data_IF_466347638403
#
_entry.id   IF_466347638403
#
_cell.length_a   1.000
_cell.length_b   1.000
_cell.length_c   1.000
_cell.angle_alpha   90.00
_cell.angle_beta   90.00
_cell.angle_gamma   90.00
#
_symmetry.space_group_name_H-M   'P 1'
#
loop_
_entity.id
_entity.type
_entity.pdbx_description
1 polymer ?
#
# COMPACT_ATOMS: atom_id res chain seq x y z
N UNK A 1 -27.03 18.39 -27.82
CA UNK A 1 -27.57 17.70 -26.56
C UNK A 1 -26.92 16.28 -25.68
N UNK A 2 -26.73 16.39 -25.00
CA UNK A 2 -25.78 15.35 -24.41
C UNK A 2 -27.04 13.97 -23.66
N UNK A 3 -26.39 13.09 -24.49
CA UNK A 3 -26.93 11.85 -24.69
C UNK A 3 -25.74 10.73 -24.01
N UNK A 4 -26.41 10.07 -22.68
CA UNK A 4 -26.42 8.90 -22.25
C UNK A 4 -26.99 7.78 -22.16
N UNK A 5 -27.38 6.71 -23.22
CA UNK A 5 -28.46 5.73 -23.57
C UNK A 5 -29.69 6.35 -23.53
N UNK A 6 -30.54 6.72 -22.73
CA UNK A 6 -31.70 6.91 -22.35
C UNK A 6 -31.86 8.19 -22.02
N UNK A 7 -30.61 8.10 -21.25
CA UNK A 7 -30.57 9.77 -20.73
C UNK A 7 -30.28 10.92 -21.37
N UNK A 8 -30.98 12.05 -21.27
CA UNK A 8 -30.42 13.11 -22.16
C UNK A 8 -31.16 14.12 -21.43
N UNK A 9 -29.71 15.08 -21.81
CA UNK A 9 -29.57 16.40 -21.19
C UNK A 9 -29.73 17.66 -22.13
N UNK A 10 -31.04 18.09 -22.65
CA UNK A 10 -31.56 18.69 -23.50
C UNK A 10 -30.95 20.50 -22.85
N UNK A 11 -30.08 21.25 -24.32
CA UNK A 11 -29.53 22.56 -23.63
C UNK A 11 -30.67 23.43 -24.71
N UNK A 12 -30.96 24.27 -24.52
CA UNK A 12 -31.38 25.71 -25.30
C UNK A 12 -31.42 26.68 -25.02
N UNK A 13 -31.20 27.82 -26.26
CA UNK A 13 -30.54 29.06 -25.58
C UNK A 13 -32.26 30.38 -25.30
N UNK A 14 -32.96 29.46 -25.73
CA UNK A 14 -34.35 29.96 -25.70
C UNK A 14 -35.50 28.79 -24.83
N UNK A 15 -36.84 29.73 -24.03
CA UNK A 15 -37.42 29.10 -23.65
C UNK A 15 -37.95 28.34 -24.62
N UNK A 16 -38.49 28.96 -26.05
CA UNK A 16 -39.46 28.51 -26.75
C UNK A 16 -38.77 27.16 -27.61
N UNK A 17 -37.37 27.45 -27.73
CA UNK A 17 -36.34 26.69 -28.34
C UNK A 17 -36.65 25.16 -27.68
N UNK A 18 -36.29 25.13 -26.36
CA UNK A 18 -36.13 23.94 -25.47
C UNK A 18 -37.81 23.06 -25.39
N UNK A 19 -39.12 24.23 -25.76
CA UNK A 19 -40.28 23.56 -25.57
C UNK A 19 -40.36 22.55 -27.56
N UNK A 20 -39.43 23.19 -28.17
CA UNK A 20 -39.50 22.81 -29.55
C UNK A 20 -38.23 21.62 -29.83
N UNK A 21 -37.37 21.27 -29.04
CA UNK A 21 -36.68 20.05 -28.52
C UNK A 21 -37.47 19.01 -27.80
N UNK A 22 -38.38 19.40 -26.59
CA UNK A 22 -38.81 18.23 -25.79
C UNK A 22 -40.54 17.71 -27.00
N UNK A 23 -40.78 18.63 -28.36
CA UNK A 23 -41.73 18.06 -28.87
C UNK A 23 -41.18 17.18 -29.98
N UNK A 24 -39.65 17.52 -30.30
CA UNK A 24 -39.04 16.14 -31.06
C UNK A 24 -39.19 15.29 -30.81
N UNK A 25 -38.50 14.66 -29.96
CA UNK A 25 -38.65 13.26 -29.06
C UNK A 25 -40.12 12.43 -29.95
N UNK A 26 -41.25 12.89 -29.98
CA UNK A 26 -42.72 12.44 -30.35
C UNK A 26 -42.39 12.49 -31.92
N UNK A 27 -41.82 13.57 -32.74
CA UNK A 27 -41.59 12.85 -34.01
C UNK A 27 -41.07 12.46 -34.51
N UNK A 28 -40.31 11.16 -33.42
CA UNK A 28 -39.31 10.58 -33.56
C UNK A 28 -39.71 9.11 -33.10
N UNK A 29 -41.04 9.02 -32.64
CA UNK A 29 -41.94 7.76 -32.42
C UNK A 29 -41.78 7.35 -30.92
N UNK A 30 -40.82 8.34 -29.89
CA UNK A 30 -40.50 8.45 -28.56
C UNK A 30 -41.70 8.96 -27.54
N UNK A 31 -41.66 8.17 -26.37
CA UNK A 31 -42.33 8.88 -25.40
C UNK A 31 -41.46 9.54 -24.29
N UNK A 32 -41.44 10.88 -23.84
CA UNK A 32 -40.87 11.37 -22.86
C UNK A 32 -41.48 11.15 -21.23
N UNK A 33 -40.88 10.94 -20.39
CA UNK A 33 -41.23 10.47 -19.23
C UNK A 33 -41.50 11.29 -18.31
N UNK A 34 -42.56 12.26 -18.37
CA UNK A 34 -42.34 13.60 -17.28
C UNK A 34 -42.28 13.26 -16.42
N UNK A 35 -42.30 12.47 -15.75
CA UNK A 35 -42.08 12.14 -14.27
C UNK A 35 -40.54 11.97 -13.69
N UNK A 36 -39.81 11.48 -14.90
CA UNK A 36 -38.42 11.31 -14.93
C UNK A 36 -37.60 12.56 -15.51
N UNK A 37 -38.53 14.06 -16.27
CA UNK A 37 -37.89 14.63 -16.53
C UNK A 37 -38.18 16.00 -15.53
N UNK A 38 -36.76 16.50 -15.34
CA UNK A 38 -36.83 17.85 -14.78
C UNK A 38 -36.19 18.91 -15.83
N UNK A 39 -36.22 20.20 -15.19
CA UNK A 39 -35.35 21.25 -16.23
C UNK A 39 -35.28 22.20 -15.03
N UNK A 40 -34.87 23.32 -15.99
CA UNK A 40 -34.30 24.77 -14.86
C UNK A 40 -34.26 25.48 -16.49
N UNK A 41 -34.17 26.55 -15.93
CA UNK A 41 -33.85 27.98 -16.59
C UNK A 41 -33.37 29.04 -16.32
N UNK A 42 -32.43 29.99 -16.66
CA UNK A 42 -31.61 30.87 -16.00
C UNK A 42 -31.84 32.05 -16.83
N UNK A 43 -32.88 33.15 -16.19
CA UNK A 43 -32.22 34.21 -17.16
C UNK A 43 -31.82 35.59 -16.47
N UNK A 44 -31.08 36.66 -17.48
CA UNK A 44 -30.98 37.68 -17.13
C UNK A 44 -31.88 38.67 -15.86
N UNK A 45 -31.80 39.58 -15.03
CA UNK A 45 -32.52 40.45 -14.08
C UNK A 45 -31.89 41.33 -13.72
N UNK A 46 -31.46 42.47 -14.84
CA UNK A 46 -30.71 43.51 -14.95
C UNK A 46 -29.12 43.39 -14.18
N UNK A 47 -28.45 43.13 -13.68
CA UNK A 47 -26.95 43.04 -12.99
C UNK A 47 -27.03 41.53 -12.77
N UNK A 48 -28.14 40.76 -12.70
CA UNK A 48 -28.48 39.65 -11.51
C UNK A 48 -29.04 38.58 -12.39
N UNK A 49 -28.95 37.18 -12.40
CA UNK A 49 -29.17 36.18 -12.70
C UNK A 49 -30.76 35.54 -11.81
N UNK A 50 -32.06 35.41 -12.68
CA UNK A 50 -32.88 34.84 -11.34
C UNK A 50 -33.36 33.12 -12.54
N UNK A 51 -33.39 32.04 -11.31
CA UNK A 51 -34.40 30.58 -11.58
C UNK A 51 -34.95 30.48 -11.96
N UNK A 52 -35.90 29.89 -12.79
CA UNK A 52 -37.26 29.60 -13.02
C UNK A 52 -38.47 30.91 -12.98
N UNK A 53 -37.93 32.22 -13.83
CA UNK A 53 -38.66 33.47 -13.63
C UNK A 53 -40.01 33.00 -15.00
N UNK A 54 -40.04 32.20 -15.71
CA UNK A 54 -41.07 31.50 -16.61
C UNK A 54 -42.20 30.52 -15.83
N UNK A 55 -43.07 30.14 -17.19
CA UNK A 55 -43.77 29.44 -16.92
C UNK A 55 -43.09 27.72 -16.76
N UNK A 56 -43.92 26.84 -16.75
CA UNK A 56 -43.26 25.40 -16.82
C UNK A 56 -43.50 24.94 -18.23
N UNK A 57 -42.33 23.90 -18.71
CA UNK A 57 -42.56 23.76 -20.25
C UNK A 57 -43.47 22.31 -19.64
N UNK A 58 -44.18 22.09 -20.71
CA UNK A 58 -45.43 20.26 -20.68
C UNK A 58 -45.05 19.41 -21.74
N UNK A 59 -45.11 18.12 -21.55
CA UNK A 59 -45.00 17.33 -22.13
C UNK A 59 -46.29 16.30 -22.17
N UNK A 60 -47.33 16.18 -23.06
CA UNK A 60 -48.69 15.54 -23.27
C UNK A 60 -49.35 15.79 -21.87
N UNK A 61 -49.52 17.34 -21.78
CA UNK A 61 -50.61 18.35 -20.79
C UNK A 61 -50.38 18.00 -19.83
N UNK A 62 -49.11 17.01 -19.13
CA UNK A 62 -47.98 17.80 -18.04
C UNK A 62 -47.42 18.37 -17.74
N UNK A 63 -46.80 18.68 -16.54
CA UNK A 63 -46.23 20.03 -16.67
C UNK A 63 -45.21 19.30 -16.02
N UNK A 64 -43.79 19.94 -16.05
CA UNK A 64 -42.37 18.89 -15.57
C UNK A 64 -42.06 20.02 -14.60
N UNK A 65 -41.12 18.92 -13.52
CA UNK A 65 -40.80 19.68 -12.47
C UNK A 65 -39.59 20.60 -12.46
N UNK A 66 -39.55 21.42 -12.51
CA UNK A 66 -38.58 22.11 -12.42
C UNK A 66 -37.64 22.70 -10.95
N UNK A 67 -36.12 22.17 -11.02
CA UNK A 67 -35.65 22.10 -9.79
C UNK A 67 -35.20 23.69 -9.65
N UNK A 68 -35.58 23.99 -8.49
CA UNK A 68 -35.21 25.23 -7.24
C UNK A 68 -33.53 25.07 -6.68
N UNK A 69 -33.10 26.84 -6.40
CA UNK A 69 -31.60 26.79 -5.90
C UNK A 69 -31.82 25.94 -4.21
N UNK A 70 -31.06 25.14 -4.28
CA UNK A 70 -31.15 24.53 -3.12
C UNK A 70 -31.69 23.21 -3.07
N UNK A 71 -32.41 22.69 -4.19
CA UNK A 71 -32.58 21.15 -4.57
C UNK A 71 -31.69 20.84 -5.23
N UNK A 72 -31.92 19.74 -5.67
CA UNK A 72 -31.09 18.55 -6.47
C UNK A 72 -31.52 17.64 -6.85
N UNK A 73 -31.14 17.47 -8.46
CA UNK A 73 -31.79 16.03 -9.24
C UNK A 73 -30.11 15.25 -9.64
N UNK A 74 -30.46 13.78 -9.67
CA UNK A 74 -29.53 12.75 -10.04
C UNK A 74 -29.50 12.23 -11.48
N UNK A 75 -27.74 13.54 -12.14
CA UNK A 75 -28.02 12.78 -13.23
C UNK A 75 -26.69 11.74 -13.38
N UNK A 76 -26.62 10.76 -14.19
CA UNK A 76 -25.58 10.52 -14.53
C UNK A 76 -25.31 10.05 -13.11
N UNK A 77 -25.65 9.65 -11.89
CA UNK A 77 -24.64 9.38 -10.73
C UNK A 77 -24.26 10.48 -9.95
N UNK A 78 -24.71 12.24 -10.37
CA UNK A 78 -23.69 13.17 -9.78
C UNK A 78 -25.31 14.16 -9.47
N UNK A 79 -25.40 14.85 -8.54
CA UNK A 79 -26.36 15.91 -8.04
C UNK A 79 -26.29 17.15 -8.36
N UNK A 80 -26.59 17.60 -9.68
CA UNK A 80 -27.28 18.68 -9.99
C UNK A 80 -27.87 19.73 -9.33
N UNK A 81 -27.39 21.21 -8.88
CA UNK A 81 -27.79 22.11 -8.41
C UNK A 81 -27.87 23.04 -9.68
N UNK A 82 -29.04 24.19 -9.88
CA UNK A 82 -28.88 25.01 -10.86
C UNK A 82 -28.19 26.31 -10.64
N UNK A 83 -27.83 26.46 -9.23
CA UNK A 83 -27.39 27.30 -8.89
C UNK A 83 -25.89 26.97 -8.41
N UNK A 84 -25.58 25.69 -7.54
CA UNK A 84 -24.65 25.69 -6.97
C UNK A 84 -23.44 24.64 -8.02
N UNK A 85 -23.95 23.77 -9.31
CA UNK A 85 -23.30 23.36 -10.00
C UNK A 85 -23.62 21.93 -9.47
N UNK A 86 -22.75 20.85 -9.44
CA UNK A 86 -22.45 19.25 -9.28
C UNK A 86 -21.57 19.63 -7.56
N UNK A 87 -22.70 18.94 -6.86
CA UNK A 87 -22.18 19.18 -5.35
C UNK A 87 -21.47 18.14 -5.01
N UNK A 88 -20.35 18.11 -4.30
CA UNK A 88 -19.10 16.88 -3.93
C UNK A 88 -19.93 15.95 -2.72
N UNK A 89 -21.21 16.58 -1.94
CA UNK A 89 -21.83 16.66 -0.72
C UNK A 89 -21.71 15.14 0.11
N UNK A 90 -22.00 14.21 -1.55
CA UNK A 90 -22.64 13.02 -0.49
C UNK A 90 -21.30 12.36 -0.79
N UNK A 91 -20.30 12.38 -1.37
CA UNK A 91 -19.09 11.39 -1.46
C UNK A 91 -18.26 11.50 0.52
N UNK A 92 -18.43 12.46 1.10
CA UNK A 92 -18.34 12.22 2.21
C UNK A 92 -19.19 11.54 3.61
N UNK A 93 -20.35 11.68 3.10
CA UNK A 93 -21.65 10.84 3.62
C UNK A 93 -21.14 9.83 3.04
N UNK A 94 -20.62 9.29 1.96
CA UNK A 94 -20.90 7.87 1.74
C UNK A 94 -19.59 7.09 2.27
N UNK A 95 -18.38 7.92 2.18
CA UNK A 95 -17.20 7.34 2.61
C UNK A 95 -17.51 6.92 4.21
N UNK A 96 -18.18 8.47 5.11
CA UNK A 96 -18.37 7.77 6.55
C UNK A 96 -19.18 6.16 7.09
N UNK A 97 -20.59 6.34 5.91
CA UNK A 97 -21.48 5.28 5.59
C UNK A 97 -20.82 3.68 5.45
N UNK A 98 -19.67 3.85 4.33
CA UNK A 98 -18.90 2.47 4.26
C UNK A 98 -18.13 2.29 5.41
N UNK A 99 -17.81 3.38 6.22
CA UNK A 99 -16.40 3.00 7.16
C UNK A 99 -17.67 2.48 8.41
N UNK A 100 -18.77 3.11 8.98
CA UNK A 100 -19.57 2.22 9.66
C UNK A 100 -19.96 1.12 9.36
N UNK A 101 -19.96 0.74 8.01
CA UNK A 101 -21.02 -0.43 7.93
C UNK A 101 -19.57 -1.33 7.89
N UNK A 102 -18.22 -0.75 7.56
CA UNK A 102 -17.29 -2.18 7.70
C UNK A 102 -16.82 -1.94 9.24
N UNK A 103 -16.78 -1.15 9.68
CA UNK A 103 -16.77 -1.19 11.54
C UNK A 103 -17.89 -2.59 12.03
N UNK A 104 -19.15 -2.93 11.23
CA UNK A 104 -19.90 -3.83 12.15
C UNK A 104 -19.55 -4.92 11.20
N UNK A 105 -18.74 -5.25 10.20
CA UNK A 105 -18.84 -6.28 9.57
C UNK A 105 -17.71 -7.20 10.60
N UNK A 106 -18.14 -8.57 10.44
CA UNK A 106 -16.98 -9.68 11.28
C UNK A 106 -16.02 -9.80 10.24
N UNK A 107 -15.28 -8.80 9.60
CA UNK A 107 -13.90 -9.01 9.13
C UNK A 107 -12.60 -9.14 9.61
N UNK A 108 -11.55 -9.79 9.09
CA UNK A 108 -10.20 -9.58 9.49
C UNK A 108 -9.24 -8.36 9.20
N UNK A 109 -8.93 -7.72 9.54
CA UNK A 109 -7.90 -6.39 9.61
C UNK A 109 -7.63 -6.07 8.46
N UNK A 110 -6.84 -6.96 7.60
CA UNK A 110 -6.41 -7.52 6.34
C UNK A 110 -7.18 -7.29 5.65
N UNK A 111 -8.49 -8.29 5.27
CA UNK A 111 -9.97 -8.36 4.70
C UNK A 111 -10.23 -6.56 4.16
N UNK A 112 -10.39 -5.98 5.63
CA UNK A 112 -11.03 -4.47 5.80
C UNK A 112 -9.93 -3.54 4.63
N UNK A 113 -8.26 -3.46 4.97
CA UNK A 113 -7.90 -3.32 4.12
C UNK A 113 -7.67 -3.29 2.48
N UNK A 114 -8.35 -4.58 2.50
CA UNK A 114 -8.71 -4.70 0.88
C UNK A 114 -9.55 -4.19 0.48
N UNK A 115 -10.60 -4.41 1.31
CA UNK A 115 -12.51 -4.03 0.77
C UNK A 115 -11.81 -2.23 0.29
N UNK A 116 -11.23 -1.99 1.54
CA UNK A 116 -11.11 -0.46 1.59
C UNK A 116 -10.32 0.14 0.01
N UNK A 117 -9.34 -0.72 -0.01
CA UNK A 117 -8.30 -0.45 -1.37
C UNK A 117 -9.04 -0.82 -3.04
N UNK A 118 -9.69 -1.86 -2.95
CA UNK A 118 -10.54 -2.71 -4.05
C UNK A 118 -11.68 -2.15 -4.17
N UNK A 119 -12.48 -1.64 -3.27
CA UNK A 119 -14.02 -1.36 -3.56
C UNK A 119 -14.42 0.11 -3.13
N UNK A 120 -14.03 0.66 -1.85
CA UNK A 120 -14.13 1.77 -1.49
C UNK A 120 -13.41 2.89 -2.05
N UNK A 121 -12.21 3.19 -1.98
CA UNK A 121 -11.91 4.17 -2.92
C UNK A 121 -12.42 3.96 -4.00
N UNK A 122 -11.95 3.17 -5.18
CA UNK A 122 -12.91 3.39 -6.27
C UNK A 122 -13.94 3.37 -6.73
N UNK A 123 -15.03 3.36 -6.06
CA UNK A 123 -16.35 3.80 -5.50
C UNK A 123 -16.65 4.94 -5.21
N UNK A 124 -15.51 6.06 -4.88
CA UNK A 124 -15.64 7.15 -4.86
C UNK A 124 -14.96 7.93 -5.59
N UNK A 125 -14.44 7.26 -6.61
CA UNK A 125 -13.42 7.97 -7.62
C UNK A 125 -14.67 8.56 -8.63
N UNK A 126 -15.72 8.12 -9.07
CA UNK A 126 -15.98 8.39 -9.97
C UNK A 126 -16.61 9.91 -9.35
N UNK A 127 -17.75 9.96 -8.17
CA UNK A 127 -18.65 11.04 -7.65
C UNK A 127 -17.36 12.69 -7.24
N UNK A 128 -16.21 11.79 -6.87
CA UNK A 128 -15.33 13.06 -6.37
C UNK A 128 -14.98 13.66 -8.02
N UNK A 129 -14.41 12.86 -8.83
CA UNK A 129 -14.25 13.47 -10.62
C UNK A 129 -15.45 14.15 -11.16
N UNK A 130 -16.58 14.00 -10.77
CA UNK A 130 -17.65 15.19 -11.44
C UNK A 130 -18.32 15.98 -10.43
N UNK A 131 -17.80 15.96 -9.52
CA UNK A 131 -18.18 17.33 -8.59
C UNK A 131 -16.75 18.14 -8.41
N UNK A 132 -17.21 19.55 -8.23
CA UNK A 132 -16.30 20.12 -7.79
C UNK A 132 -16.03 20.24 -6.49
N UNK A 133 -14.85 20.26 -5.80
CA UNK A 133 -14.00 19.66 -4.70
C UNK A 133 -13.32 20.57 -4.07
N UNK A 134 -13.04 20.76 -2.99
CA UNK A 134 -12.47 22.03 -2.00
C UNK A 134 -10.90 21.27 -1.78
N UNK A 135 -9.88 21.49 -1.74
CA UNK A 135 -8.80 20.68 -0.89
C UNK A 135 -8.70 20.61 0.38
N UNK A 136 -9.33 21.07 0.66
CA UNK A 136 -9.70 20.53 2.45
C UNK A 136 -10.75 19.13 2.77
N UNK A 137 -11.61 19.07 1.63
CA UNK A 137 -12.39 18.07 1.68
C UNK A 137 -11.98 16.99 1.31
N UNK A 138 -10.96 17.16 0.27
CA UNK A 138 -10.30 15.77 0.15
C UNK A 138 -8.84 15.18 1.48
N UNK A 139 -8.58 16.62 1.70
CA UNK A 139 -7.84 16.06 3.10
C UNK A 139 -8.34 15.50 3.91
N UNK A 140 -9.28 16.16 4.79
CA UNK A 140 -10.43 15.53 5.49
C UNK A 140 -10.50 14.46 5.43
N UNK A 141 -10.94 13.54 3.94
CA UNK A 141 -11.48 12.22 3.81
C UNK A 141 -10.32 11.09 4.19
N UNK A 142 -8.87 11.67 3.62
CA UNK A 142 -7.76 11.30 3.71
C UNK A 142 -7.50 10.95 5.18
N UNK A 143 -7.64 11.55 6.09
CA UNK A 143 -8.20 11.78 7.46
C UNK A 143 -8.63 10.48 8.00
N UNK A 144 -9.60 10.82 7.51
CA UNK A 144 -10.97 9.38 8.22
C UNK A 144 -10.28 8.40 7.79
N UNK A 145 -10.09 7.76 6.38
CA UNK A 145 -9.24 6.74 6.29
C UNK A 145 -8.24 6.32 6.94
N UNK A 146 -7.00 7.24 7.23
CA UNK A 146 -5.77 7.16 7.44
C UNK A 146 -6.38 6.50 9.46
N UNK A 147 -7.01 7.50 9.82
CA UNK A 147 -7.41 7.16 10.97
C UNK A 147 -8.27 5.86 11.29
N UNK A 148 -9.15 5.26 10.29
CA UNK A 148 -10.01 4.28 10.26
C UNK A 148 -9.08 3.09 9.98
N UNK A 149 -7.43 3.13 8.78
CA UNK A 149 -6.72 2.11 8.80
C UNK A 149 -5.73 1.92 9.95
N UNK A 150 -5.46 2.78 10.96
CA UNK A 150 -4.72 2.79 12.19
C UNK A 150 -5.53 1.69 13.33
N UNK A 151 -6.77 2.17 13.50
CA UNK A 151 -7.55 1.59 14.00
C UNK A 151 -7.96 0.18 14.34
N UNK A 152 -8.27 0.17 12.94
CA UNK A 152 -8.81 -1.69 12.29
C UNK A 152 -7.66 -2.07 12.77
N UNK A 153 -6.14 -1.89 12.41
CA UNK A 153 -4.83 -2.50 12.67
C UNK A 153 -4.21 -2.44 13.71
N UNK A 154 -5.10 -1.72 14.88
CA UNK A 154 -4.03 -1.69 16.37
C UNK A 154 -2.96 -0.91 16.12
N UNK A 155 -2.58 0.28 15.18
CA UNK A 155 -2.11 0.61 14.98
C UNK A 155 -1.65 1.72 15.91
N UNK A 156 -0.60 2.85 16.29
CA UNK A 156 -0.89 4.01 17.08
C UNK A 156 -0.93 5.01 15.96
N UNK A 157 -2.14 6.23 16.83
CA UNK A 157 -2.47 7.07 15.61
C UNK A 157 -0.81 8.26 15.16
N UNK A 158 0.16 8.23 15.83
CA UNK A 158 1.48 8.64 15.17
C UNK A 158 2.14 8.07 14.30
N UNK A 159 1.59 6.69 14.25
CA UNK A 159 2.36 5.91 13.10
C UNK A 159 2.53 6.14 11.37
N UNK A 160 4.26 6.12 10.93
CA UNK A 160 4.15 6.84 9.70
C UNK A 160 3.13 7.02 9.00
N UNK A 161 2.82 7.70 8.20
CA UNK A 161 1.38 8.13 6.78
C UNK A 161 1.94 7.11 5.55
N UNK A 162 3.59 7.09 5.95
CA UNK A 162 4.07 6.00 4.80
C UNK A 162 4.34 5.07 4.71
N UNK A 163 3.71 4.33 6.02
CA UNK A 163 3.71 2.60 6.02
C UNK A 163 2.42 2.64 5.14
N UNK A 164 1.17 3.43 5.05
CA UNK A 164 -0.13 3.44 4.82
C UNK A 164 -0.33 3.79 2.96
N UNK A 165 0.65 4.78 2.47
CA UNK A 165 0.77 5.25 1.21
C UNK A 165 2.07 4.77 0.29
N UNK A 166 2.75 4.20 1.20
CA UNK A 166 4.27 3.66 0.16
C UNK A 166 3.47 2.52 -0.28
N UNK A 167 4.16 2.32 -1.77
CA UNK A 167 3.82 0.88 -2.83
C UNK A 167 4.29 -0.03 -2.10
N UNK A 168 3.05 -1.33 -1.99
CA UNK A 168 3.39 -2.37 -1.61
C UNK A 168 5.09 -3.05 -2.19
N UNK A 169 5.32 -2.81 -2.75
CA UNK A 169 6.63 -3.29 -3.58
C UNK A 169 7.54 -2.43 -2.59
N UNK A 170 7.67 -1.31 -1.97
CA UNK A 170 8.48 -0.09 -0.93
C UNK A 170 8.04 -0.69 0.80
N UNK A 171 7.41 -1.71 0.62
CA UNK A 171 7.15 -2.12 2.71
C UNK A 171 6.18 -1.22 2.88
N UNK A 172 5.25 -0.51 2.06
CA UNK A 172 3.83 0.35 2.54
C UNK A 172 2.78 -0.59 2.27
N UNK A 173 1.75 -0.34 2.65
CA UNK A 173 0.41 -0.49 2.14
C UNK A 173 -0.50 -0.19 0.72
N UNK A 174 -0.08 0.90 -0.11
CA UNK A 174 -0.27 0.89 -1.06
C UNK A 174 -1.51 1.75 -1.07
N UNK A 175 -2.29 2.48 0.21
CA UNK A 175 -3.51 3.12 0.17
C UNK A 175 -3.27 4.23 -0.98
N UNK A 176 -4.19 4.35 -1.43
CA UNK A 176 -3.97 5.91 -2.58
C UNK A 176 -4.29 7.13 -1.73
N UNK A 177 -3.98 7.73 -1.57
CA UNK A 177 -4.43 9.42 -1.02
C UNK A 177 -5.09 10.41 -2.04
N UNK A 178 -6.36 10.40 -1.68
CA UNK A 178 -7.37 11.17 -2.52
C UNK A 178 -6.67 13.12 -2.74
N UNK A 179 -6.39 13.56 -1.70
CA UNK A 179 -5.82 14.79 -2.26
C UNK A 179 -4.90 14.80 -3.40
N UNK A 180 -3.85 13.53 -3.07
CA UNK A 180 -2.98 13.77 -4.39
C UNK A 180 -3.57 12.80 -5.72
N UNK A 181 -4.49 11.86 -5.68
CA UNK A 181 -5.48 11.18 -6.67
C UNK A 181 -6.11 11.97 -7.50
N UNK A 182 -7.10 13.10 -6.75
CA UNK A 182 -8.32 13.26 -7.45
C UNK A 182 -7.76 14.47 -8.43
N UNK A 183 -6.86 15.08 -7.58
CA UNK A 183 -6.03 16.52 -8.99
C UNK A 183 -5.17 16.00 -9.85
N UNK A 184 -4.72 14.93 -9.58
CA UNK A 184 -3.99 14.01 -11.05
C UNK A 184 -4.94 13.87 -12.05
N UNK A 185 -6.25 13.16 -11.77
CA UNK A 185 -7.03 12.39 -12.27
C UNK A 185 -7.64 13.10 -13.08
N UNK A 186 -7.99 14.55 -12.23
CA UNK A 186 -9.04 15.47 -12.80
C UNK A 186 -8.25 16.11 -13.98
N UNK A 187 -6.89 16.41 -13.89
CA UNK A 187 -5.86 17.39 -15.13
C UNK A 187 -5.98 16.03 -15.96
N UNK A 188 -5.71 14.75 -16.07
CA UNK A 188 -5.08 14.14 -17.14
C UNK A 188 -6.90 13.84 -17.73
N UNK A 189 -8.43 13.58 -17.16
CA UNK A 189 -9.44 14.12 -17.77
C UNK A 189 -9.43 15.33 -18.60
N UNK A 190 -8.95 16.03 -18.38
CA UNK A 190 -9.07 17.69 -19.19
C UNK A 190 -8.09 17.82 -20.42
N UNK A 191 -7.12 17.32 -19.62
CA UNK A 191 -6.24 17.41 -20.91
C UNK A 191 -6.53 16.78 -21.98
N UNK A 192 -7.35 16.03 -21.80
CA UNK A 192 -7.92 14.43 -22.74
C UNK A 192 -9.25 15.50 -23.33
N UNK A 193 -9.31 16.31 -22.70
CA UNK A 193 -10.86 17.32 -23.24
C UNK A 193 -10.37 18.28 -24.04
N UNK A 194 -9.48 18.97 -23.75
CA UNK A 194 -8.51 19.82 -24.43
C UNK A 194 -8.19 19.57 -25.53
N UNK A 195 -7.76 18.14 -25.96
CA UNK A 195 -7.20 17.18 -26.80
C UNK A 195 -8.33 16.85 -27.68
N UNK A 196 -9.91 17.00 -27.72
CA UNK A 196 -10.90 16.39 -28.48
C UNK A 196 -11.37 17.30 -29.43
N UNK A 197 -11.36 16.42 -30.65
CA UNK A 197 -12.00 16.73 -32.07
C UNK A 197 -13.62 17.47 -32.27
N UNK A 198 -14.18 17.04 -30.45
CA UNK A 198 -15.62 17.44 -30.63
C UNK A 198 -15.49 18.51 -30.07
N UNK A 199 -16.56 19.55 -30.57
CA UNK A 199 -15.84 21.10 -30.38
C UNK A 199 -16.93 21.29 -29.17
N UNK A 200 -17.97 20.77 -28.98
CA UNK A 200 -17.93 20.93 -27.29
C UNK A 200 -17.93 20.59 -26.44
N UNK A 201 -17.03 19.98 -26.53
CA UNK A 201 -16.32 19.07 -25.14
C UNK A 201 -15.38 20.24 -25.31
N UNK A 202 -14.57 20.16 -26.29
CA UNK A 202 -12.99 21.11 -26.34
C UNK A 202 -13.29 22.96 -25.91
N UNK A 203 -14.94 23.46 -26.33
CA UNK A 203 -15.22 24.66 -26.10
C UNK A 203 -15.91 24.85 -24.65
N UNK A 204 -16.24 23.60 -24.00
CA UNK A 204 -16.50 23.55 -22.86
C UNK A 204 -15.07 23.50 -22.15
N UNK A 205 -14.33 22.81 -22.10
CA UNK A 205 -13.53 22.99 -21.49
C UNK A 205 -12.41 24.34 -21.17
N UNK A 206 -12.10 24.63 -22.37
CA UNK A 206 -11.49 25.97 -22.85
C UNK A 206 -12.28 27.33 -21.61
N UNK A 207 -14.14 27.35 -21.49
CA UNK A 207 -14.57 28.21 -21.30
C UNK A 207 -14.43 27.77 -19.62
N UNK A 208 -14.45 26.71 -19.11
CA UNK A 208 -13.89 26.34 -17.48
C UNK A 208 -12.45 26.71 -16.76
N UNK A 209 -11.61 27.43 -17.93
CA UNK A 209 -10.24 27.91 -17.98
C UNK A 209 -9.79 27.72 -16.55
N UNK A 210 -9.63 26.48 -16.22
CA UNK A 210 -9.23 25.76 -15.10
C UNK A 210 -7.85 26.54 -15.67
N UNK A 211 -7.67 27.22 -14.59
CA UNK A 211 -6.19 27.06 -14.50
C UNK A 211 -5.99 26.38 -13.16
N UNK A 212 -4.62 25.49 -14.16
CA UNK A 212 -4.12 24.38 -13.78
C UNK A 212 -2.52 24.99 -13.57
N UNK A 213 -3.06 25.36 -12.02
CA UNK A 213 -2.14 25.78 -11.09
C UNK A 213 -0.25 25.52 -11.59
N UNK A 214 0.11 25.84 -11.53
CA UNK A 214 2.01 25.48 -11.40
C UNK A 214 2.10 24.52 -10.40
N UNK A 215 1.48 24.50 -9.01
CA UNK A 215 0.96 23.32 -8.16
C UNK A 215 0.69 22.24 -8.77
N UNK A 216 0.05 21.74 -9.52
CA UNK A 216 -0.42 20.49 -10.51
C UNK A 216 0.27 20.37 -11.52
N UNK A 217 1.38 21.30 -11.92
CA UNK A 217 2.38 21.18 -12.51
C UNK A 217 3.54 20.30 -12.17
N UNK A 218 3.88 20.77 -11.04
CA UNK A 218 4.91 20.20 -9.80
C UNK A 218 4.44 18.85 -9.22
N UNK A 219 2.97 18.70 -9.22
CA UNK A 219 2.53 17.41 -8.85
C UNK A 219 2.99 16.11 -10.25
N UNK A 220 3.15 16.54 -11.14
CA UNK A 220 2.74 16.12 -12.38
C UNK A 220 4.38 15.54 -12.90
N UNK A 221 5.11 16.83 -12.65
CA UNK A 221 6.59 16.82 -12.44
C UNK A 221 7.60 16.28 -11.70
N UNK A 222 6.75 15.77 -10.84
CA UNK A 222 7.68 14.73 -9.62
C UNK A 222 7.49 13.28 -9.97
N UNK A 223 7.15 13.42 -11.27
CA UNK A 223 7.58 12.06 -12.20
C UNK A 223 7.01 10.42 -11.72
N UNK A 224 5.52 10.68 -11.25
CA UNK A 224 5.22 9.69 -10.44
C UNK A 224 5.92 8.52 -9.14
N UNK A 225 6.79 9.20 -8.93
CA UNK A 225 7.45 9.01 -7.50
C UNK A 225 6.56 8.48 -6.32
N UNK A 226 5.98 7.92 -5.86
CA UNK A 226 5.26 7.88 -4.41
C UNK A 226 6.21 8.57 -3.48
N UNK A 227 5.84 10.01 -3.32
CA UNK A 227 6.98 10.61 -2.35
C UNK A 227 7.22 9.89 -0.57
N UNK A 228 5.82 9.03 -0.64
CA UNK A 228 5.49 8.25 1.12
C UNK A 228 6.79 7.92 1.31
N UNK A 229 7.37 6.73 0.31
CA UNK A 229 8.68 6.24 0.44
C UNK A 229 10.19 6.89 1.27
N UNK A 230 9.83 8.33 0.26
CA UNK A 230 11.26 9.11 0.44
C UNK A 230 10.79 9.94 2.03
N UNK A 231 9.50 10.21 2.36
CA UNK A 231 9.62 10.82 3.40
C UNK A 231 9.49 10.05 4.91
N UNK A 232 9.36 8.51 4.33
CA UNK A 232 9.08 7.85 5.83
C UNK A 232 10.81 7.75 5.93
N UNK A 233 11.27 7.28 5.34
CA UNK A 233 12.98 7.23 5.49
C UNK A 233 13.33 8.00 6.16
N UNK A 234 13.01 9.56 6.21
CA UNK A 234 13.69 10.73 6.57
C UNK A 234 13.62 10.81 8.39
N UNK A 235 12.04 9.88 8.75
CA UNK A 235 11.67 9.66 10.03
C UNK A 235 12.75 8.97 10.91
N UNK A 236 13.18 10.23 11.73
CA UNK A 236 14.82 9.52 12.75
C UNK A 236 14.55 8.19 13.69
N UNK A 237 13.06 7.69 14.25
CA UNK A 237 12.43 6.66 14.08
C UNK A 237 11.64 5.61 13.55
N UNK A 238 10.89 6.17 12.96
CA UNK A 238 10.01 4.98 12.48
C UNK A 238 10.58 5.29 10.51
N UNK A 239 11.24 5.66 10.34
CA UNK A 239 12.14 5.72 9.19
C UNK A 239 13.28 4.92 9.21
N UNK A 240 13.84 3.85 10.28
CA UNK A 240 15.05 3.23 10.03
C UNK A 240 14.40 1.89 9.52
N UNK A 241 15.22 1.12 9.11
CA UNK A 241 15.22 0.22 7.93
C UNK A 241 14.12 0.42 6.96
N UNK A 242 13.57 1.13 6.59
CA UNK A 242 13.05 1.33 5.33
C UNK A 242 13.57 1.46 4.24
N UNK A 243 14.78 1.76 4.08
CA UNK A 243 15.79 1.73 2.89
C UNK A 243 15.92 0.21 2.69
N UNK A 244 15.95 -0.28 3.57
CA UNK A 244 16.55 -1.60 3.16
C UNK A 244 15.13 -2.62 2.17
N UNK A 245 13.56 -2.26 2.28
CA UNK A 245 12.89 -2.56 2.00
C UNK A 245 12.69 -2.01 0.63
N UNK A 246 13.02 -0.82 0.06
CA UNK A 246 12.80 -0.20 -1.47
C UNK A 246 12.95 -1.29 -2.17
N UNK A 247 11.62 -1.13 -3.38
CA UNK A 247 11.73 -2.23 -4.46
C UNK A 247 12.22 -3.91 -4.31
N UNK A 248 11.55 -3.97 -2.98
CA UNK A 248 12.26 -5.59 -2.66
C UNK A 248 10.25 -5.91 -2.71
N UNK A 249 10.22 -6.64 -3.92
CA UNK A 249 9.35 -7.64 -4.23
C UNK A 249 9.27 -8.93 -3.52
N UNK A 250 10.39 -9.41 -3.08
CA UNK A 250 10.39 -10.32 -2.49
C UNK A 250 10.41 -10.48 -0.55
N UNK A 251 11.00 -9.40 0.43
CA UNK A 251 10.96 -9.42 1.52
C UNK A 251 9.39 -8.30 1.82
N UNK A 252 8.79 -7.90 1.05
CA UNK A 252 7.19 -6.73 0.33
C UNK A 252 6.00 -8.08 0.28
N UNK A 253 6.55 -9.13 -0.21
CA UNK A 253 5.37 -9.95 -1.17
C UNK A 253 4.12 -9.72 0.20
N UNK A 254 4.44 -9.86 1.15
CA UNK A 254 2.94 -9.48 2.26
C UNK A 254 2.41 -8.68 2.57
N UNK A 255 3.02 -7.35 2.28
CA UNK A 255 1.94 -6.40 1.97
C UNK A 255 1.36 -6.00 0.98
N UNK A 256 1.77 -6.62 -0.41
CA UNK A 256 0.50 -7.14 -1.48
C UNK A 256 -0.77 -8.24 -1.25
N UNK A 257 -0.46 -9.09 -0.38
CA UNK A 257 -1.13 -10.21 -0.08
C UNK A 257 -1.13 -9.99 1.65
N UNK A 258 -2.40 -9.49 2.44
CA UNK A 258 -2.12 -9.27 3.92
C UNK A 258 -2.74 -11.00 4.60
N UNK A 259 -2.82 -11.27 3.39
CA UNK A 259 -3.32 -12.96 4.43
C UNK A 259 -2.48 -14.23 4.35
N UNK A 260 -1.42 -13.87 3.97
CA UNK A 260 -0.49 -14.95 4.10
C UNK A 260 0.40 -14.45 5.98
N UNK A 261 -0.43 -13.52 6.87
CA UNK A 261 0.05 -13.51 8.50
C UNK A 261 -2.30 -13.60 8.83
N UNK A 262 -1.55 -14.57 10.25
CA UNK A 262 -2.97 -14.55 10.94
C UNK A 262 -3.38 -12.99 11.33
N UNK A 263 -4.03 -12.64 11.38
CA UNK A 263 -4.68 -11.38 12.25
C UNK A 263 -3.34 -10.45 13.08
N UNK A 264 -3.41 -11.00 14.17
CA UNK A 264 -1.87 -10.96 14.71
C UNK A 264 -0.74 -10.57 14.50
N UNK A 265 -0.68 -11.72 13.63
CA UNK A 265 0.59 -11.15 13.18
C UNK A 265 1.14 -10.51 12.45
N UNK A 266 -0.12 -10.22 11.45
CA UNK A 266 -0.58 -9.10 10.87
C UNK A 266 0.06 -7.14 11.31
N UNK A 267 -0.54 -7.50 12.37
CA UNK A 267 -0.33 -6.18 13.52
C UNK A 267 1.09 -5.91 13.70
N UNK A 268 1.67 -7.31 14.33
CA UNK A 268 2.92 -7.13 14.52
C UNK A 268 3.91 -7.20 13.66
N UNK A 269 3.81 -7.54 12.25
CA UNK A 269 4.26 -7.45 11.17
C UNK A 269 4.62 -6.04 10.81
N UNK A 270 3.39 -5.02 10.69
CA UNK A 270 2.98 -3.39 10.58
C UNK A 270 3.67 -3.11 11.75
N UNK A 271 3.90 -3.31 13.01
CA UNK A 271 4.28 -2.46 14.04
C UNK A 271 5.84 -2.72 13.34
N UNK A 272 6.18 -4.09 13.47
CA UNK A 272 7.94 -4.41 13.46
C UNK A 272 8.15 -3.56 12.37
N UNK A 273 7.55 -3.68 11.33
CA UNK A 273 7.82 -2.49 9.63
C UNK A 273 7.55 -0.76 9.81
N UNK A 274 7.02 -0.67 10.76
CA UNK A 274 7.23 0.76 10.99
C UNK A 274 7.77 1.48 12.38
N UNK A 275 8.82 0.26 13.21
CA UNK A 275 9.26 0.47 14.17
C UNK A 275 8.34 1.07 15.54
N UNK A 276 7.47 0.60 15.24
CA UNK A 276 6.49 0.85 16.33
C UNK A 276 5.76 0.23 17.18
N UNK A 277 6.43 -1.08 16.82
CA UNK A 277 6.29 -2.43 18.10
C UNK A 277 6.14 -1.82 19.88
N UNK A 278 5.49 -2.10 20.87
CA UNK A 278 5.68 -1.72 21.82
C UNK A 278 6.74 -2.04 23.25
N UNK A 279 7.95 -2.04 22.93
CA UNK A 279 9.17 -2.11 23.47
C UNK A 279 8.87 -0.76 24.48
N UNK A 280 9.84 -1.18 25.53
CA UNK A 280 9.64 -0.23 26.34
C UNK A 280 10.78 1.26 26.17
N UNK A 281 11.71 0.58 24.75
CA UNK A 281 11.96 2.32 24.22
C UNK A 281 10.39 3.08 23.91
N UNK A 282 9.98 2.45 22.96
CA UNK A 282 8.74 3.04 22.25
C UNK A 282 8.03 3.39 23.15
N UNK A 283 7.57 2.71 23.87
CA UNK A 283 6.32 3.12 24.72
C UNK A 283 6.94 4.49 25.82
N UNK A 284 8.03 4.56 26.14
CA UNK A 284 8.30 6.04 27.14
C UNK A 284 8.86 7.04 26.30
N UNK A 285 8.58 6.93 25.07
CA UNK A 285 8.86 8.11 24.09
C UNK A 285 7.41 9.10 24.36
N UNK A 286 7.93 10.85 24.45
CA UNK A 286 7.23 11.59 25.45
C UNK A 286 6.58 11.22 26.81
N UNK A 287 7.35 10.54 27.45
CA UNK A 287 7.46 9.75 28.78
C UNK A 287 8.55 9.74 29.37
N UNK A 288 8.95 10.88 29.66
CA UNK A 288 10.36 10.39 30.66
C UNK A 288 10.57 9.60 31.93
N UNK A 289 9.11 9.47 32.47
CA UNK A 289 9.41 9.17 34.06
C UNK A 289 9.00 7.36 33.63
N UNK A 290 8.95 6.94 32.39
CA UNK A 290 8.76 5.38 32.13
C UNK A 290 9.72 4.78 31.96
N UNK A 291 9.98 3.44 33.06
CA UNK A 291 11.66 2.28 32.96
C UNK A 291 11.30 2.17 30.85
N UNK A 292 12.88 2.45 30.33
CA UNK A 292 12.87 1.89 29.53
C UNK A 292 13.77 0.29 29.20
N UNK A 293 14.00 0.11 30.56
CA UNK A 293 14.87 -1.58 30.56
C UNK A 293 14.14 -2.51 30.10
N UNK A 294 15.16 -3.16 29.66
CA UNK A 294 14.61 -4.83 29.34
C UNK A 294 13.26 -5.05 30.21
N UNK A 295 12.31 -5.61 29.36
CA UNK A 295 11.27 -6.54 30.71
C UNK A 295 11.95 -8.16 31.14
N UNK A 296 13.10 -8.60 29.78
CA UNK A 296 13.63 -10.06 30.16
C UNK A 296 14.94 -9.65 31.01
N UNK A 297 15.46 -9.32 30.42
CA UNK A 297 16.92 -9.25 31.39
C UNK A 297 17.01 -8.06 32.60
N UNK A 298 16.67 -7.20 32.20
CA UNK A 298 16.96 -5.69 32.95
C UNK A 298 18.15 -4.95 32.63
N UNK A 299 19.01 -5.61 31.79
CA UNK A 299 20.41 -5.22 31.70
C UNK A 299 20.62 -4.07 30.57
N UNK A 300 19.69 -3.80 29.92
CA UNK A 300 19.82 -2.87 28.78
C UNK A 300 18.90 -2.29 28.18
N UNK A 301 18.38 -0.74 27.63
CA UNK A 301 17.27 -0.25 26.91
C UNK A 301 16.45 -1.24 26.12
N UNK A 302 15.09 -1.86 26.31
CA UNK A 302 14.20 -2.45 25.52
C UNK A 302 14.05 -2.03 23.82
N UNK A 303 15.05 -1.96 23.60
CA UNK A 303 14.85 -2.15 21.51
C UNK A 303 14.39 -2.65 20.75
N UNK A 304 13.98 -2.51 19.48
CA UNK A 304 13.78 -4.38 18.14
C UNK A 304 15.27 -4.72 18.74
N UNK A 305 16.41 -3.69 18.67
CA UNK A 305 17.52 -4.70 18.58
C UNK A 305 17.87 -5.60 19.80
N UNK A 306 17.30 -5.06 21.02
CA UNK A 306 17.72 -6.01 22.46
C UNK A 306 16.52 -7.07 22.04
N UNK A 307 16.45 -7.62 20.84
CA UNK A 307 16.10 -9.02 20.70
C UNK A 307 17.47 -9.94 20.64
N UNK A 308 18.54 -9.50 20.93
CA UNK A 308 19.75 -10.64 21.12
C UNK A 308 19.57 -10.62 22.61
N UNK A 309 19.02 -10.16 23.59
CA UNK A 309 18.61 -10.77 25.10
C UNK A 309 18.97 -12.12 25.32
N UNK A 310 19.54 -12.14 26.19
CA UNK A 310 20.06 -13.83 27.38
C UNK A 310 18.53 -14.36 27.20
N UNK A 311 17.24 -13.91 27.58
CA UNK A 311 15.79 -14.58 28.05
C UNK A 311 15.64 -14.94 26.60
N UNK A 312 15.88 -14.30 25.51
CA UNK A 312 15.17 -15.01 24.07
C UNK A 312 16.02 -15.70 23.73
N UNK A 313 17.15 -16.45 24.06
CA UNK A 313 18.32 -17.17 23.39
C UNK A 313 17.49 -18.31 22.54
N UNK A 314 16.58 -19.03 23.29
CA UNK A 314 15.85 -20.25 23.78
C UNK A 314 15.18 -20.08 21.41
N UNK A 315 14.51 -19.10 21.76
CA UNK A 315 13.43 -18.64 20.91
C UNK A 315 14.05 -18.15 19.69
N UNK A 316 15.38 -17.65 19.78
CA UNK A 316 16.28 -17.32 18.83
C UNK A 316 16.83 -18.30 18.04
N UNK A 317 17.50 -19.14 18.64
CA UNK A 317 17.82 -20.71 18.53
C UNK A 317 16.99 -21.41 17.73
N UNK A 318 15.46 -21.41 17.95
CA UNK A 318 14.17 -21.97 17.49
C UNK A 318 13.94 -21.49 16.15
N UNK A 319 14.30 -20.23 15.58
CA UNK A 319 14.24 -19.25 14.73
C UNK A 319 14.93 -19.68 13.83
N UNK A 320 16.37 -19.68 14.42
CA UNK A 320 17.27 -19.86 13.56
C UNK A 320 17.27 -21.42 12.77
N UNK A 321 17.16 -22.96 13.67
CA UNK A 321 16.63 -24.15 12.75
C UNK A 321 15.80 -24.11 12.53
N UNK A 322 14.75 -23.41 12.59
CA UNK A 322 13.75 -23.35 11.44
C UNK A 322 14.07 -22.73 10.51
N UNK A 323 14.30 -21.55 9.96
CA UNK A 323 15.03 -21.01 8.96
C UNK A 323 16.12 -22.57 8.13
N UNK A 324 17.23 -23.05 8.89
CA UNK A 324 17.82 -24.04 8.76
C UNK A 324 17.36 -25.34 7.96
N UNK A 325 16.29 -25.79 8.55
CA UNK A 325 15.71 -26.57 8.37
C UNK A 325 14.74 -26.62 7.35
N UNK A 326 14.59 -25.43 6.78
CA UNK A 326 13.83 -25.09 5.55
C UNK A 326 14.74 -25.22 4.51
N UNK A 327 16.02 -24.93 4.46
CA UNK A 327 16.95 -25.08 3.46
C UNK A 327 17.51 -26.58 3.27
N UNK A 328 17.36 -27.62 4.15
CA UNK A 328 17.62 -28.76 4.53
C UNK A 328 16.53 -29.56 3.54
N UNK A 329 15.63 -29.20 3.55
CA UNK A 329 14.00 -29.76 3.60
C UNK A 329 14.04 -29.19 1.66
N UNK A 330 14.54 -28.40 0.91
CA UNK A 330 14.77 -27.74 0.09
C UNK A 330 15.34 -28.61 -0.81
N UNK A 331 16.85 -28.47 0.04
CA UNK A 331 18.44 -29.23 -0.68
C UNK A 331 17.79 -30.64 -0.48
N UNK A 332 17.62 -30.95 0.23
CA UNK A 332 16.78 -32.88 0.34
C UNK A 332 16.30 -33.43 -0.93
N UNK A 333 15.01 -32.02 -1.20
CA UNK A 333 14.47 -32.71 -2.10
C UNK A 333 15.05 -32.25 -3.92
N UNK A 334 16.26 -31.73 -3.98
CA UNK A 334 17.15 -31.56 -4.92
C UNK A 334 17.68 -32.77 -4.84
N UNK A 335 18.24 -33.47 -4.09
CA UNK A 335 19.10 -34.47 -3.82
C UNK A 335 20.44 -34.09 -3.61
N UNK A 336 20.51 -33.42 -2.40
CA UNK A 336 21.54 -32.95 -1.79
C UNK A 336 21.20 -34.04 -0.70
N UNK A 337 22.67 -34.14 -0.25
CA UNK A 337 22.82 -34.44 1.33
C UNK A 337 23.29 -33.87 2.44
N UNK A 338 22.88 -34.28 3.68
CA UNK A 338 23.55 -32.59 4.69
C UNK A 338 24.14 -33.24 6.02
N UNK A 339 25.17 -32.56 6.04
CA UNK A 339 25.82 -33.03 7.42
C UNK A 339 25.14 -31.20 8.15
N UNK A 340 25.04 -31.97 9.19
CA UNK A 340 24.56 -30.68 10.43
C UNK A 340 25.54 -30.39 11.41
N UNK A 341 25.84 -29.44 11.88
CA UNK A 341 26.98 -29.04 13.08
C UNK A 341 28.38 -29.54 12.80
N UNK A 342 28.91 -29.89 11.38
CA UNK A 342 30.18 -30.58 11.91
C UNK A 342 30.92 -29.98 12.67
N UNK A 343 31.99 -30.94 13.45
CA UNK A 343 33.54 -29.87 14.21
C UNK A 343 34.40 -30.06 13.21
N UNK A 344 34.61 -28.88 13.08
CA UNK A 344 36.12 -28.44 12.90
C UNK A 344 36.80 -27.83 13.33
N UNK A 345 38.62 -28.09 13.31
CA UNK A 345 39.29 -27.07 13.68
C UNK A 345 40.11 -26.33 12.98
N UNK A 346 40.52 -25.12 13.34
CA UNK A 346 41.08 -24.09 12.29
C UNK A 346 42.50 -24.21 12.46
N UNK A 347 43.36 -23.45 12.27
CA UNK A 347 44.58 -23.49 11.78
C UNK A 347 45.41 -23.17 12.87
N UNK A 348 44.77 -22.59 14.24
CA UNK A 348 45.03 -22.24 15.63
C UNK A 348 44.15 -23.22 16.66
N UNK A 349 43.42 -24.52 15.91
CA UNK A 349 43.04 -25.30 16.92
C UNK A 349 42.16 -24.64 17.99
N UNK A 350 41.41 -23.61 17.23
CA UNK A 350 39.87 -23.66 17.53
C UNK A 350 39.17 -23.85 16.70
N UNK A 351 37.70 -24.45 17.65
CA UNK A 351 36.43 -25.20 17.10
C UNK A 351 35.38 -24.52 16.28
N UNK A 352 35.41 -24.48 15.10
CA UNK A 352 34.68 -24.16 14.20
C UNK A 352 33.33 -24.94 13.84
N UNK A 353 32.24 -24.76 13.71
CA UNK A 353 31.32 -25.41 13.33
C UNK A 353 30.05 -24.40 12.84
N UNK A 354 30.33 -24.92 11.05
CA UNK A 354 29.17 -24.40 10.27
C UNK A 354 28.14 -24.75 10.69
N UNK A 355 26.86 -24.14 10.37
CA UNK A 355 25.52 -24.72 10.34
C UNK A 355 24.87 -25.94 9.64
N UNK A 356 25.63 -26.37 8.16
CA UNK A 356 25.51 -26.87 7.25
C UNK A 356 26.40 -27.11 6.77
N UNK A 357 26.24 -28.57 6.00
CA UNK A 357 27.20 -28.82 5.06
C UNK A 357 26.10 -29.46 3.72
N UNK A 358 25.82 -28.99 2.51
CA UNK A 358 25.39 -29.55 1.61
C UNK A 358 26.25 -30.34 0.45
N UNK A 359 26.27 -31.76 0.35
CA UNK A 359 26.83 -32.37 -0.89
C UNK A 359 26.43 -32.76 -1.76
N UNK A 360 26.89 -32.98 -2.81
CA UNK A 360 26.59 -33.78 -4.18
C UNK A 360 27.13 -33.49 -5.25
N UNK A 361 27.38 -35.05 -5.35
CA UNK A 361 28.23 -35.41 -6.52
C UNK A 361 29.99 -34.65 -5.95
N UNK A 362 30.73 -33.95 -6.64
CA UNK A 362 31.69 -33.95 -6.45
C UNK A 362 31.95 -32.33 -5.55
N UNK A 363 30.58 -32.05 -5.33
CA UNK A 363 29.96 -30.59 -5.40
C UNK A 363 30.01 -30.34 -3.45
N UNK A 364 30.31 -29.43 -2.69
CA UNK A 364 30.13 -29.25 -0.99
C UNK A 364 29.85 -27.62 -0.70
N UNK A 365 28.59 -27.50 -0.75
CA UNK A 365 28.22 -25.98 -0.38
C UNK A 365 28.21 -26.06 1.55
N UNK A 366 28.98 -24.95 1.65
CA UNK A 366 28.85 -24.59 3.45
C UNK A 366 28.63 -23.51 3.68
N UNK A 367 27.46 -23.37 4.55
CA UNK A 367 26.47 -22.77 4.98
C UNK A 367 25.61 -21.97 6.20
N UNK A 368 26.19 -21.08 6.78
CA UNK A 368 26.19 -20.45 7.79
C UNK A 368 24.51 -20.13 8.08
N UNK A 369 23.72 -20.16 8.98
CA UNK A 369 22.61 -19.38 8.80
C UNK A 369 22.15 -18.65 9.53
N UNK A 370 21.64 -17.37 9.59
CA UNK A 370 21.77 -16.29 10.66
C UNK A 370 20.66 -15.49 10.70
N UNK A 371 19.94 -14.90 11.78
CA UNK A 371 19.27 -14.12 11.57
C UNK A 371 19.10 -12.41 11.80
N UNK A 372 19.30 -11.62 11.38
CA UNK A 372 19.63 -10.29 12.33
C UNK A 372 18.84 -8.97 11.98
N UNK A 373 19.16 -8.33 12.81
CA UNK A 373 17.93 -6.63 12.64
C UNK A 373 18.35 -6.25 11.30
N UNK A 374 17.96 -5.62 10.83
CA UNK A 374 18.14 -4.63 9.58
C UNK A 374 18.51 -2.93 10.08
N UNK A 375 19.00 -2.80 11.13
CA UNK A 375 19.50 -1.70 11.61
C UNK A 375 20.58 -0.87 10.80
N UNK A 376 20.91 -0.96 10.27
CA UNK A 376 21.72 -0.24 8.99
C UNK A 376 22.26 -1.03 7.62
N UNK A 377 22.56 -0.25 6.91
CA UNK A 377 22.28 -0.42 5.18
C UNK A 377 23.50 -1.24 4.64
N UNK A 378 24.67 -1.68 5.18
CA UNK A 378 25.72 -2.41 5.80
C UNK A 378 25.63 -3.60 6.20
N UNK A 379 24.54 -3.69 7.16
CA UNK A 379 25.06 -4.75 8.32
C UNK A 379 25.11 -6.51 7.53
N UNK A 380 23.77 -6.61 7.17
CA UNK A 380 23.40 -7.98 6.50
C UNK A 380 24.57 -8.16 5.30
N UNK A 381 24.89 -7.67 5.01
CA UNK A 381 25.93 -7.65 3.50
C UNK A 381 27.53 -8.40 4.23
N UNK A 382 27.86 -7.08 5.24
CA UNK A 382 28.88 -7.43 5.60
C UNK A 382 28.99 -8.68 6.79
N UNK A 383 28.13 -8.89 7.35
CA UNK A 383 27.56 -10.53 8.02
C UNK A 383 27.87 -11.67 7.32
N UNK A 384 27.27 -11.20 5.74
CA UNK A 384 27.07 -12.49 4.64
C UNK A 384 28.84 -12.49 4.28
N UNK A 385 29.30 -12.08 4.40
CA UNK A 385 30.79 -11.50 3.99
C UNK A 385 32.09 -12.05 5.27
N UNK A 386 31.64 -11.83 6.41
CA UNK A 386 32.27 -12.16 7.57
C UNK A 386 31.96 -14.02 7.99
N UNK A 387 30.95 -14.23 7.45
CA UNK A 387 30.82 -15.87 6.97
C UNK A 387 31.69 -16.55 6.32
N UNK A 388 31.95 -16.11 5.12
CA UNK A 388 32.25 -16.78 3.76
C UNK A 388 34.27 -16.56 4.83
N UNK A 389 34.28 -15.37 4.99
CA UNK A 389 36.04 -15.24 5.62
C UNK A 389 36.22 -16.44 6.47
N UNK A 390 35.18 -16.26 7.42
CA UNK A 390 35.17 -16.96 8.69
C UNK A 390 35.94 -18.73 8.71
N UNK A 391 35.09 -19.44 7.68
CA UNK A 391 34.68 -20.41 7.13
C UNK A 391 35.78 -21.14 6.30
N UNK A 392 36.14 -20.13 4.89
CA UNK A 392 36.77 -20.52 3.60
C UNK A 392 38.36 -21.40 4.01
N UNK A 393 39.08 -20.84 5.25
CA UNK A 393 40.10 -21.49 5.65
C UNK A 393 39.98 -22.88 5.57
N UNK A 394 39.00 -23.83 6.41
CA UNK A 394 38.76 -24.72 6.43
C UNK A 394 38.44 -25.59 5.12
N UNK A 395 38.37 -25.27 4.05
CA UNK A 395 38.53 -25.74 3.15
C UNK A 395 39.03 -27.26 2.85
N UNK A 396 40.48 -26.87 3.23
CA UNK A 396 41.22 -28.39 3.58
C UNK A 396 40.46 -30.10 4.10
N UNK A 397 39.68 -29.10 5.16
CA UNK A 397 39.12 -30.30 6.58
C UNK A 397 37.72 -30.67 5.60
N UNK A 398 36.75 -29.43 4.65
CA UNK A 398 35.67 -30.28 4.40
C UNK A 398 35.93 -31.19 3.15
N UNK A 399 37.36 -30.35 2.03
CA UNK A 399 37.74 -32.15 1.09
C UNK A 399 37.84 -33.05 1.65
N UNK A 400 38.72 -33.18 2.77
CA UNK A 400 38.76 -34.71 3.36
C UNK A 400 37.51 -34.77 4.27
N UNK A 401 36.18 -34.35 4.92
CA UNK A 401 35.32 -34.62 5.26
C UNK A 401 34.48 -35.17 4.21
N UNK A 402 34.23 -34.37 3.28
CA UNK A 402 32.95 -34.66 2.33
C UNK A 402 33.72 -35.54 1.34
N UNK A 403 34.66 -35.11 0.68
CA UNK A 403 35.66 -35.99 -0.47
C UNK A 403 35.29 -35.02 -2.05
N UNK A 404 34.72 -33.86 -1.45
CA UNK A 404 34.37 -33.13 -2.73
C UNK A 404 35.75 -32.13 -2.80
N UNK A 405 36.06 -31.92 -4.00
CA UNK A 405 36.94 -30.81 -4.73
C UNK A 405 36.63 -29.33 -4.86
N UNK A 406 35.06 -29.20 -5.30
CA UNK A 406 34.39 -28.49 -5.72
C UNK A 406 33.30 -27.81 -4.48
N UNK A 407 34.23 -26.08 -3.45
CA UNK A 407 33.50 -26.32 -2.44
C UNK A 407 33.01 -24.75 -2.22
N UNK A 408 31.90 -24.62 -2.25
CA UNK A 408 31.51 -22.99 -1.87
C UNK A 408 31.27 -22.69 -0.59
N UNK A 409 31.19 -21.39 -0.22
CA UNK A 409 30.73 -20.95 0.97
C UNK A 409 30.47 -19.86 0.95
N UNK A 410 28.92 -19.73 1.87
CA UNK A 410 27.83 -18.55 1.67
C UNK A 410 27.74 -18.42 3.59
N UNK A 411 27.27 -17.30 3.59
CA UNK A 411 26.63 -16.66 4.86
C UNK A 411 24.82 -17.28 3.82
N UNK A 412 24.03 -17.19 4.82
CA UNK A 412 23.02 -17.25 4.99
C UNK A 412 22.06 -16.44 5.51
N UNK A 413 22.16 -14.90 5.26
CA UNK A 413 21.47 -14.10 6.34
C UNK A 413 20.44 -13.84 5.79
N UNK A 414 19.37 -13.69 6.94
CA UNK A 414 18.07 -13.12 7.03
C UNK A 414 17.85 -12.28 8.02
N UNK A 415 16.62 -11.46 7.36
CA UNK A 415 15.98 -10.08 8.01
C UNK A 415 15.17 -10.38 9.29
N UNK A 416 14.79 -10.27 10.76
CA UNK A 416 14.56 -10.16 11.52
C UNK A 416 12.72 -9.43 11.52
N UNK A 417 13.21 -8.40 10.71
CA UNK A 417 11.71 -7.55 9.52
C UNK A 417 11.22 -8.26 8.46
N UNK A 418 12.06 -9.91 8.28
CA UNK A 418 11.55 -10.43 6.85
C UNK A 418 12.53 -9.95 5.84
N UNK A 419 13.69 -8.94 5.95
CA UNK A 419 14.59 -8.95 4.83
C UNK A 419 15.00 -10.02 4.54
N UNK A 420 15.14 -10.41 2.84
CA UNK A 420 16.03 -11.51 2.09
C UNK A 420 16.88 -10.51 1.04
N UNK A 421 18.32 -10.43 1.51
CA UNK A 421 19.68 -9.92 1.23
C UNK A 421 19.52 -10.79 -0.44
N UNK A 422 19.75 -10.10 -1.48
CA UNK A 422 20.03 -10.51 -3.62
C UNK A 422 21.08 -11.68 -3.22
N UNK A 423 22.28 -11.59 -2.04
CA UNK A 423 23.57 -12.42 -1.66
C UNK A 423 22.63 -13.97 -1.67
N UNK A 424 21.84 -14.34 -1.23
CA UNK A 424 21.12 -15.24 -0.79
C UNK A 424 21.16 -16.24 -1.84
N UNK A 425 21.03 -15.24 -3.29
CA UNK A 425 20.73 -15.71 -4.26
C UNK A 425 21.62 -17.15 -4.92
N UNK A 426 22.98 -16.65 -4.59
CA UNK A 426 23.96 -17.87 -5.17
C UNK A 426 24.03 -18.79 -4.74
N UNK A 427 24.23 -18.37 -3.36
CA UNK A 427 23.46 -20.30 -2.62
C UNK A 427 22.38 -20.80 -2.98
N UNK A 428 21.29 -20.05 -3.22
CA UNK A 428 20.18 -20.53 -3.92
C UNK A 428 20.21 -21.21 -5.43
N UNK A 429 21.08 -20.50 -6.18
CA UNK A 429 21.24 -20.92 -7.72
C UNK A 429 22.65 -21.89 -7.68
N UNK A 430 23.59 -21.74 -6.43
CA UNK A 430 24.35 -23.47 -6.73
C UNK A 430 23.91 -24.37 -6.20
N UNK A 431 22.30 -24.32 -5.17
CA UNK A 431 21.63 -25.60 -4.77
C UNK A 431 20.66 -26.35 -5.89
N UNK A 432 20.82 -25.43 -6.80
CA UNK A 432 19.70 -25.66 -8.09
C UNK A 432 18.81 -25.03 -8.08
N UNK A 433 18.26 -24.12 -7.83
CA UNK A 433 17.26 -23.19 -7.55
C UNK A 433 17.19 -21.93 -8.35
N UNK A 434 17.39 -21.81 -9.85
CA UNK A 434 17.70 -20.64 -9.78
C UNK A 434 16.29 -19.80 -10.20
N UNK A 435 15.38 -20.31 -10.17
CA UNK A 435 13.72 -19.97 -9.87
C UNK A 435 13.09 -19.81 -8.61
N UNK A 436 14.12 -19.04 -7.09
CA UNK A 436 13.80 -19.06 -6.26
C UNK A 436 12.90 -18.04 -5.41
N UNK A 437 12.26 -17.13 -6.38
CA UNK A 437 11.14 -16.10 -5.45
C UNK A 437 10.24 -16.79 -4.81
N UNK A 438 9.66 -17.83 -5.18
CA UNK A 438 8.59 -18.42 -3.91
C UNK A 438 9.17 -19.16 -2.62
N UNK A 439 10.18 -19.77 -2.35
CA UNK A 439 11.02 -20.10 -1.93
C UNK A 439 11.66 -18.57 -0.97
N UNK A 440 12.53 -17.78 -0.88
CA UNK A 440 12.63 -17.03 -0.39
C UNK A 440 11.57 -15.87 0.01
N UNK A 441 10.48 -16.06 -0.81
CA UNK A 441 9.07 -15.08 -0.42
C UNK A 441 8.98 -16.16 1.23
N UNK A 442 8.80 -17.40 0.97
CA UNK A 442 8.43 -18.46 2.09
C UNK A 442 9.47 -18.18 3.32
N UNK A 443 10.54 -18.51 3.16
CA UNK A 443 11.47 -17.63 4.03
C UNK A 443 11.51 -16.83 4.70
N UNK A 444 11.49 -15.64 4.14
CA UNK A 444 10.83 -13.97 4.43
C UNK A 444 10.35 -14.12 5.31
N UNK A 445 8.81 -13.97 5.00
CA UNK A 445 7.56 -14.55 6.17
C UNK A 445 7.82 -15.48 7.02
N UNK A 446 8.36 -16.53 7.04
CA UNK A 446 8.77 -17.46 8.05
C UNK A 446 9.17 -16.72 9.31
N UNK A 447 10.88 -16.02 8.51
CA UNK A 447 11.42 -15.52 9.92
C UNK A 447 10.88 -13.82 10.77
N UNK A 448 10.13 -13.74 9.68
CA UNK A 448 9.36 -12.45 10.27
C UNK A 448 8.37 -12.91 11.26
N UNK A 449 7.61 -14.01 11.13
CA UNK A 449 6.51 -14.64 11.75
C UNK A 449 7.09 -14.88 13.11
N UNK A 450 8.22 -16.08 12.95
CA UNK A 450 9.08 -16.41 13.80
C UNK A 450 9.46 -14.91 15.05
N UNK A 451 10.50 -14.07 14.03
CA UNK A 451 10.26 -12.87 14.93
C UNK A 451 9.09 -12.54 15.85
N UNK A 452 8.20 -12.83 15.56
CA UNK A 452 6.58 -12.32 16.45
C UNK A 452 6.43 -13.19 17.97
N UNK A 453 7.24 -14.48 17.25
CA UNK A 453 7.21 -15.72 18.67
C UNK A 453 8.37 -15.26 19.77
N UNK A 454 8.78 -14.34 19.11
CA UNK A 454 10.54 -14.15 19.93
C UNK A 454 9.95 -12.88 20.34
N UNK A 455 8.83 -12.19 20.39
CA UNK A 455 8.83 -11.09 21.37
C UNK A 455 7.32 -10.63 21.64
N UNK A 456 6.44 -11.58 21.96
CA UNK A 456 5.53 -12.20 22.75
C UNK A 456 5.81 -12.68 24.08
#
# INVERSE_FOLDING_TARGET
>A
ALAFADDIALVSQSHTGMANLLNFCKKVGMALNYKKTWGFHIAPKGKTYVVNSRSKWKIDNNEITLITPGEHEKYLGANFDPWVGLKPEQSLGKLEEYMRNFGSLPLKPGQKVYCLKTYVIPSLLYGLLQSDWKKHTLVEMDRRIRNYLKEILHLALGTADGLLYSAPRDGGLGVQKLESLIPHLTYNKLARFNKSEDNIIHTSAAFNDIHIATEMINLISSGGVNPWTHWWKELRCQGISVSHFKDDSVSNSWCTDLSKFKSKHLIAALQLRSNTYPTREFSARGRPTVPKMCRGCGNATETLGHMRCITVKGARIKRHNKVAEQLIRKAKKIGWTTLREPNLIDTQGRLRKPDLIFKKGDQALVVDVTVRLEDNQSSLEKVFQEKIDYYSPLKPQIEQLTGCRNIGFYGFVVGARGKFPKDNSRLLIDLGLPRHKTFSTSISCLALQLTMDILQ
#
